data_IF_917926967023
#
_entry.id   IF_917926967023
#
_cell.length_a   1.000
_cell.length_b   1.000
_cell.length_c   1.000
_cell.angle_alpha   90.00
_cell.angle_beta   90.00
_cell.angle_gamma   90.00
#
_symmetry.space_group_name_H-M   'P 1'
#
loop_
_entity.id
_entity.type
_entity.pdbx_description
1 polymer ?
#
# COMPACT_ATOMS: atom_id res chain seq x y z
N UNK A 1 9.03 -0.28 -0.65
CA UNK A 1 7.45 -0.81 -0.79
C UNK A 1 6.78 0.67 -1.02
N UNK A 2 5.84 0.27 -1.45
CA UNK A 2 4.44 1.41 -1.36
C UNK A 2 3.27 0.69 -0.35
N UNK A 3 2.07 1.76 -1.01
CA UNK A 3 0.99 1.33 -0.19
C UNK A 3 0.32 0.24 -0.07
N UNK A 4 0.39 -0.67 -1.13
CA UNK A 4 -0.37 -1.59 -1.74
C UNK A 4 0.78 -3.07 -1.00
N UNK A 5 1.54 -3.02 -1.14
CA UNK A 5 3.17 -3.66 -0.12
C UNK A 5 2.61 -3.38 1.20
N UNK A 6 2.61 -2.09 2.04
CA UNK A 6 2.51 -2.13 3.11
C UNK A 6 0.84 -2.36 3.80
N UNK A 7 0.03 -1.79 2.81
CA UNK A 7 -1.30 -2.29 3.41
C UNK A 7 -1.44 -4.15 3.93
N UNK A 8 -1.03 -4.72 2.34
CA UNK A 8 -0.93 -6.23 2.20
C UNK A 8 -0.24 -6.97 3.62
N UNK A 9 0.49 -6.38 3.92
CA UNK A 9 1.68 -6.83 5.31
C UNK A 9 0.77 -6.20 6.35
N UNK A 10 0.22 -5.26 6.89
CA UNK A 10 -0.67 -4.76 8.01
C UNK A 10 -1.77 -5.78 8.07
N UNK A 11 -2.85 -6.05 6.80
CA UNK A 11 -3.83 -6.24 6.67
C UNK A 11 -3.79 -7.77 7.48
N UNK A 12 -3.06 -8.71 6.68
CA UNK A 12 -2.52 -9.94 6.81
C UNK A 12 -2.07 -9.95 8.28
N UNK A 13 -1.56 -8.98 9.00
CA UNK A 13 -0.69 -9.45 10.04
C UNK A 13 -1.79 -9.04 10.98
N UNK A 14 -2.70 -8.08 11.31
CA UNK A 14 -4.08 -7.93 11.75
C UNK A 14 -4.79 -9.08 11.71
N UNK A 15 -5.46 -9.27 10.58
CA UNK A 15 -5.96 -10.70 10.55
C UNK A 15 -5.54 -12.14 10.81
N UNK A 16 -4.36 -12.32 10.90
CA UNK A 16 -3.80 -13.55 11.69
C UNK A 16 -3.82 -13.16 12.90
N UNK A 17 -3.48 -12.36 13.77
CA UNK A 17 -3.81 -12.04 15.18
C UNK A 17 -5.36 -11.64 15.35
N UNK A 18 -6.23 -11.56 14.86
CA UNK A 18 -7.34 -11.56 14.76
C UNK A 18 -8.31 -12.66 15.54
N UNK A 19 -7.88 -13.60 14.32
CA UNK A 19 -8.67 -14.88 13.80
C UNK A 19 -7.75 -16.36 14.14
N UNK A 20 -6.41 -15.85 14.57
CA UNK A 20 -5.40 -17.22 14.85
C UNK A 20 -4.58 -16.72 15.82
N UNK A 21 -5.22 -15.99 16.72
CA UNK A 21 -3.99 -15.65 18.03
C UNK A 21 -3.11 -16.17 18.33
N UNK A 22 -2.97 -17.68 18.26
CA UNK A 22 -1.96 -18.26 18.85
C UNK A 22 -0.58 -18.95 17.89
N UNK A 23 -0.87 -17.82 16.59
CA UNK A 23 0.16 -18.16 15.76
C UNK A 23 1.17 -16.83 15.88
N UNK A 24 2.62 -17.15 15.94
CA UNK A 24 3.77 -16.35 16.23
C UNK A 24 3.82 -15.91 14.46
N UNK A 25 3.89 -14.17 14.32
CA UNK A 25 3.98 -13.46 13.29
C UNK A 25 5.03 -12.30 13.30
N UNK A 26 5.93 -12.58 12.55
CA UNK A 26 6.47 -11.23 12.68
C UNK A 26 6.60 -10.66 11.14
N UNK A 27 6.95 -9.72 10.83
CA UNK A 27 6.39 -8.61 9.72
C UNK A 27 8.01 -8.25 9.14
N UNK A 28 8.25 -7.78 8.11
CA UNK A 28 9.36 -7.40 7.71
C UNK A 28 9.34 -6.82 6.49
N UNK A 29 9.77 -5.44 6.83
CA UNK A 29 9.76 -4.54 5.43
C UNK A 29 11.38 -4.08 5.49
N UNK A 30 11.90 -3.74 4.36
CA UNK A 30 13.25 -3.05 4.92
C UNK A 30 13.29 -1.57 5.27
N UNK A 31 12.65 -0.79 4.43
CA UNK A 31 12.06 0.60 4.52
C UNK A 31 10.75 0.82 4.70
N UNK A 32 9.66 1.53 5.85
CA UNK A 32 8.61 2.09 5.97
C UNK A 32 8.65 3.54 5.39
N UNK A 33 7.89 3.75 4.09
CA UNK A 33 8.01 5.76 4.19
C UNK A 33 7.37 6.27 4.92
N UNK A 34 7.83 7.16 5.75
CA UNK A 34 7.28 8.22 6.28
C UNK A 34 5.24 8.13 6.40
N UNK A 35 5.12 8.32 5.14
CA UNK A 35 3.34 8.50 4.76
C UNK A 35 2.41 7.47 5.48
N UNK A 36 3.09 6.25 5.57
CA UNK A 36 2.68 5.11 6.05
C UNK A 36 3.24 4.70 7.66
N UNK A 37 4.16 5.66 8.27
CA UNK A 37 4.59 5.17 9.28
C UNK A 37 3.51 5.27 10.41
N UNK A 38 1.80 5.69 10.53
CA UNK A 38 0.76 5.93 11.10
C UNK A 38 0.50 4.63 10.92
N UNK A 39 0.47 3.50 10.09
CA UNK A 39 -0.27 2.12 10.16
C UNK A 39 0.17 1.29 11.56
N UNK A 40 1.45 1.68 11.52
CA UNK A 40 2.56 1.29 12.69
C UNK A 40 2.41 1.86 13.84
N UNK A 41 1.60 2.71 14.34
CA UNK A 41 1.40 3.67 15.38
C UNK A 41 1.90 3.11 16.88
N UNK A 42 1.59 1.88 17.06
CA UNK A 42 2.13 1.31 18.39
C UNK A 42 3.15 0.33 17.93
N UNK A 43 4.45 0.16 16.95
CA UNK A 43 5.25 -0.23 16.70
C UNK A 43 5.41 -1.57 16.71
N UNK A 44 4.46 -2.48 16.76
CA UNK A 44 4.14 -3.80 16.98
C UNK A 44 4.01 -4.75 15.66
N UNK A 45 3.82 -4.06 14.57
CA UNK A 45 3.81 -4.73 13.41
C UNK A 45 5.28 -5.25 13.17
N UNK A 46 6.02 -3.94 12.67
CA UNK A 46 7.48 -4.19 11.21
C UNK A 46 8.39 -4.22 12.35
N UNK A 47 8.90 -5.45 11.76
CA UNK A 47 10.25 -5.81 12.48
C UNK A 47 11.42 -5.00 11.49
N UNK A 48 12.35 -4.29 12.81
CA UNK A 48 13.59 -3.93 12.21
C UNK A 48 14.83 -3.95 11.58
N UNK A 49 14.53 -5.94 11.92
CA UNK A 49 15.96 -6.35 11.59
C UNK A 49 15.13 -7.88 10.78
N UNK A 50 16.19 -8.56 10.06
CA UNK A 50 15.19 -9.92 9.25
C UNK A 50 15.60 -10.91 10.62
N UNK A 51 14.46 -11.58 10.74
CA UNK A 51 14.98 -12.08 11.81
C UNK A 51 15.71 -13.48 11.45
N UNK A 52 16.64 -14.28 12.08
CA UNK A 52 17.38 -15.24 12.00
C UNK A 52 16.75 -16.62 12.06
N UNK A 53 15.01 -16.84 13.01
CA UNK A 53 14.50 -18.35 13.00
C UNK A 53 14.45 -18.43 11.55
N UNK A 54 14.15 -20.20 11.98
CA UNK A 54 13.21 -20.86 11.03
C UNK A 54 11.76 -20.57 11.01
N UNK A 55 11.72 -20.05 9.97
CA UNK A 55 9.90 -19.94 9.66
C UNK A 55 9.48 -21.39 9.10
N UNK A 56 8.30 -21.72 9.74
CA UNK A 56 7.26 -22.75 9.10
C UNK A 56 6.52 -22.15 7.72
N UNK A 57 6.25 -21.18 7.95
CA UNK A 57 5.45 -20.75 6.43
C UNK A 57 5.95 -19.14 6.83
N UNK A 58 6.89 -18.69 5.20
CA UNK A 58 6.97 -17.57 4.74
C UNK A 58 6.25 -16.90 3.52
N UNK A 59 5.14 -15.77 3.59
CA UNK A 59 4.54 -15.65 3.10
C UNK A 59 5.57 -13.58 2.42
N UNK A 60 5.46 -14.07 0.90
CA UNK A 60 5.68 -12.76 0.23
C UNK A 60 4.54 -11.88 -0.48
N UNK A 61 4.25 -10.87 0.00
CA UNK A 61 3.46 -10.26 -0.40
C UNK A 61 3.64 -8.84 -1.51
N UNK A 62 2.82 -8.67 -2.34
CA UNK A 62 3.02 -7.95 -3.26
C UNK A 62 4.41 -7.24 -4.09
N UNK A 63 5.18 -8.70 -4.71
CA UNK A 63 6.44 -9.17 -4.77
C UNK A 63 6.65 -10.49 -6.13
N UNK A 64 6.96 -9.48 -7.05
CA UNK A 64 6.87 -9.96 -8.11
C UNK A 64 7.89 -11.00 -8.61
N UNK A 65 9.12 -11.24 -7.70
CA UNK A 65 10.66 -11.91 -7.91
C UNK A 65 11.27 -11.94 -6.61
N UNK A 66 12.03 -13.30 -6.32
CA UNK A 66 12.80 -13.59 -5.41
C UNK A 66 13.82 -12.33 -4.67
N UNK A 67 14.43 -11.33 -6.16
CA UNK A 67 15.41 -10.46 -5.92
C UNK A 67 15.09 -9.27 -5.07
N UNK A 68 13.94 -9.09 -4.99
CA UNK A 68 12.99 -7.92 -4.62
C UNK A 68 12.65 -8.60 -2.86
N UNK A 69 13.12 -9.49 -2.31
CA UNK A 69 12.74 -9.42 -0.85
C UNK A 69 14.11 -8.84 -0.19
N UNK A 70 14.75 -8.63 -0.97
CA UNK A 70 16.37 -8.28 0.03
C UNK A 70 16.74 -8.73 0.82
N UNK A 71 16.99 -8.44 1.93
CA UNK A 71 17.82 -9.00 3.04
C UNK A 71 16.80 -9.76 3.63
N UNK A 72 15.56 -10.09 3.37
CA UNK A 72 14.57 -11.27 3.56
C UNK A 72 14.69 -12.35 2.71
N UNK A 73 15.40 -12.34 1.49
CA UNK A 73 15.56 -13.65 0.71
C UNK A 73 16.15 -14.64 1.31
N UNK A 74 16.97 -14.69 2.36
CA UNK A 74 17.70 -15.71 2.85
C UNK A 74 16.65 -16.48 3.90
N UNK A 75 15.65 -15.60 4.68
CA UNK A 75 14.72 -16.32 5.62
C UNK A 75 14.00 -16.92 4.83
N UNK A 76 13.07 -16.51 3.53
CA UNK A 76 12.83 -17.05 2.43
C UNK A 76 12.92 -18.66 2.31
N UNK A 77 14.19 -18.51 1.41
CA UNK A 77 14.66 -19.84 1.15
C UNK A 77 15.08 -20.79 2.72
N UNK A 78 15.12 -20.73 3.47
CA UNK A 78 14.99 -21.48 4.78
C UNK A 78 14.13 -21.71 5.47
N UNK A 79 12.94 -21.13 5.02
CA UNK A 79 12.01 -21.63 5.78
C UNK A 79 10.87 -22.64 5.19
N UNK A 80 10.56 -23.63 5.92
CA UNK A 80 9.88 -24.80 5.71
C UNK A 80 9.05 -24.97 4.66
N UNK A 81 8.19 -23.80 4.18
CA UNK A 81 7.04 -23.68 3.31
C UNK A 81 6.92 -22.02 2.51
N UNK A 82 6.64 -21.81 1.33
CA UNK A 82 6.91 -20.25 0.90
C UNK A 82 5.38 -20.85 -0.35
N UNK A 83 5.03 -18.79 0.63
CA UNK A 83 3.62 -18.57 -0.43
C UNK A 83 4.18 -16.77 -1.22
N UNK A 84 3.83 -17.08 -1.86
CA UNK A 84 3.48 -15.49 -2.85
C UNK A 84 1.90 -15.22 -2.72
N UNK A 85 1.56 -13.91 -2.66
CA UNK A 85 0.38 -13.27 -3.19
C UNK A 85 0.75 -12.03 -3.90
N UNK A 86 0.41 -11.89 -5.04
CA UNK A 86 0.53 -10.96 -5.53
C UNK A 86 -0.25 -10.33 -7.04
N UNK A 87 -0.34 -9.32 -7.14
CA UNK A 87 -1.35 -9.07 -8.57
C UNK A 87 0.09 -8.71 -9.77
N UNK A 88 1.19 -8.72 -9.51
CA UNK A 88 1.81 -8.64 -10.75
C UNK A 88 1.33 -9.04 -12.31
N UNK A 89 2.01 -8.99 -13.47
CA UNK A 89 1.45 -9.86 -14.25
C UNK A 89 3.10 -10.08 -14.71
N UNK A 90 4.11 -9.83 -14.18
CA UNK A 90 5.26 -10.09 -13.96
C UNK A 90 5.97 -10.92 -12.83
N UNK A 91 5.28 -11.39 -12.50
CA UNK A 91 5.64 -12.44 -11.12
C UNK A 91 6.10 -13.36 -11.99
N UNK A 92 7.19 -14.01 -11.52
CA UNK A 92 7.52 -15.27 -11.41
C UNK A 92 7.09 -16.85 -11.27
N UNK A 93 6.35 -16.84 -10.20
CA UNK A 93 5.66 -17.89 -9.51
C UNK A 93 6.46 -18.61 -8.42
N UNK A 94 7.52 -17.80 -7.97
CA UNK A 94 9.07 -18.61 -7.21
C UNK A 94 8.53 -19.30 -5.81
N UNK A 95 7.34 -19.12 -5.50
CA UNK A 95 7.11 -19.87 -4.13
C UNK A 95 6.91 -21.69 -4.08
N UNK A 96 6.74 -22.26 -2.98
CA UNK A 96 5.82 -23.14 -2.95
C UNK A 96 4.20 -23.28 -3.55
N UNK A 97 3.55 -22.10 -3.24
CA UNK A 97 2.28 -21.87 -3.41
C UNK A 97 2.51 -20.44 -3.76
N UNK A 98 1.77 -19.95 -5.34
CA UNK A 98 1.10 -18.92 -5.75
C UNK A 98 0.22 -18.47 -5.46
N UNK A 99 -0.14 -17.14 -5.34
CA UNK A 99 -1.57 -16.83 -5.76
C UNK A 99 -1.89 -15.98 -6.11
N UNK A 100 -1.81 -15.64 -7.54
CA UNK A 100 -1.57 -14.44 -8.35
C UNK A 100 -2.08 -14.23 -9.45
N UNK A 101 -2.87 -12.74 -9.07
CA UNK A 101 -4.13 -12.51 -9.70
C UNK A 101 -4.10 -11.17 -10.37
N UNK A 102 -3.54 -11.67 -11.76
CA UNK A 102 -3.17 -10.20 -12.74
C UNK A 102 -3.92 -9.39 -13.23
N UNK A 103 -5.54 -9.71 -12.75
CA UNK A 103 -7.03 -8.98 -13.11
C UNK A 103 -6.89 -8.43 -11.82
N UNK A 104 -6.58 -8.41 -11.19
CA UNK A 104 -6.75 -7.71 -9.92
C UNK A 104 -6.24 -6.42 -9.40
N UNK A 105 -6.45 -5.38 -8.63
CA UNK A 105 -6.56 -4.28 -9.12
C UNK A 105 -5.34 -3.77 -7.91
N UNK A 106 -4.71 -5.10 -7.10
CA UNK A 106 -3.90 -4.41 -5.83
C UNK A 106 -3.57 -5.83 -5.16
N UNK A 107 -2.41 -6.26 -4.79
CA UNK A 107 -2.81 -7.38 -3.78
C UNK A 107 -3.64 -7.40 -2.55
N UNK A 108 -3.42 -5.72 -2.15
CA UNK A 108 -4.97 -6.06 -0.80
C UNK A 108 -6.46 -6.11 -1.51
N UNK A 109 -6.42 -5.95 -2.66
CA UNK A 109 -8.14 -6.92 -3.53
C UNK A 109 -7.88 -8.36 -3.10
N UNK A 110 -6.52 -8.80 -3.71
CA UNK A 110 -6.08 -10.49 -3.86
C UNK A 110 -6.80 -10.80 -2.41
N UNK A 111 -5.86 -10.37 -1.71
CA UNK A 111 -5.90 -10.69 0.32
C UNK A 111 -7.51 -10.32 0.87
N UNK A 112 -8.35 -9.00 0.90
CA UNK A 112 -9.49 -9.45 0.48
C UNK A 112 -10.70 -10.46 0.31
N UNK A 113 -10.31 -10.80 -0.88
CA UNK A 113 -11.09 -12.19 -1.56
C UNK A 113 -10.70 -13.36 -1.14
N UNK A 114 -9.36 -13.39 -0.66
CA UNK A 114 -8.61 -14.32 0.31
C UNK A 114 -9.88 -14.66 1.61
N UNK A 115 -9.72 -13.42 2.39
CA UNK A 115 -9.80 -13.40 3.78
C UNK A 115 -11.29 -13.77 3.63
N UNK A 116 -12.16 -13.23 2.51
CA UNK A 116 -13.77 -13.44 2.63
C UNK A 116 -14.21 -14.68 2.55
N UNK A 117 -13.55 -15.53 1.82
CA UNK A 117 -13.38 -17.30 1.98
C UNK A 117 -13.87 -17.27 3.46
N UNK A 118 -12.81 -16.95 4.25
CA UNK A 118 -13.20 -17.35 5.79
C UNK A 118 -14.02 -16.26 6.49
N UNK A 119 -15.19 -17.38 6.49
CA UNK A 119 -16.30 -17.09 7.73
C UNK A 119 -16.47 -16.09 8.75
N UNK A 120 -15.39 -16.56 9.35
CA UNK A 120 -14.96 -15.28 11.06
C UNK A 120 -14.82 -14.36 10.37
N UNK A 121 -14.45 -13.75 9.19
CA UNK A 121 -13.57 -12.74 8.68
C UNK A 121 -15.13 -12.11 7.64
N UNK A 122 -15.63 -12.87 7.30
CA UNK A 122 -16.84 -12.39 6.25
C UNK A 122 -18.22 -11.83 7.10
N UNK A 123 -18.44 -12.39 8.42
CA UNK A 123 -18.98 -12.34 9.36
C UNK A 123 -18.77 -10.83 10.22
N UNK A 124 -17.27 -10.89 10.82
CA UNK A 124 -16.84 -9.15 11.30
C UNK A 124 -17.35 -8.61 10.57
N UNK A 125 -17.30 -8.06 9.24
CA UNK A 125 -17.64 -6.91 8.16
C UNK A 125 -19.41 -6.73 7.94
N UNK A 126 -20.03 -7.88 8.18
CA UNK A 126 -21.30 -7.79 8.03
C UNK A 126 -21.95 -7.09 9.76
N UNK A 127 -21.33 -7.25 10.48
CA UNK A 127 -22.06 -6.96 11.73
C UNK A 127 -21.11 -5.65 12.29
N UNK A 128 -20.60 -4.65 11.79
CA UNK A 128 -19.88 -3.62 11.79
C UNK A 128 -21.68 -2.37 11.14
N UNK A 129 -22.44 -2.48 12.26
CA UNK A 129 -23.03 -1.09 12.32
C UNK A 129 -22.20 -0.02 12.83
N UNK A 130 -22.94 1.24 12.45
CA UNK A 130 -22.00 2.51 12.71
C UNK A 130 -22.11 2.78 14.27
N UNK A 131 -23.47 2.62 14.28
CA UNK A 131 -23.21 2.82 16.22
C UNK A 131 -22.90 2.87 17.09
N UNK A 132 -22.73 0.93 16.93
CA UNK A 132 -22.02 -0.14 18.28
C UNK A 132 -20.15 0.33 17.84
N UNK A 133 -19.99 1.05 16.68
CA UNK A 133 -18.45 0.80 16.98
C UNK A 133 -17.69 1.94 17.98
N UNK A 134 -18.49 3.25 18.01
CA UNK A 134 -18.14 3.98 18.90
C UNK A 134 -18.53 3.66 20.67
N UNK A 135 -19.11 3.42 20.91
CA UNK A 135 -19.55 2.26 22.59
C UNK A 135 -19.02 1.47 22.98
N UNK A 136 -18.24 0.29 22.15
CA UNK A 136 -17.33 -0.77 22.63
C UNK A 136 -15.99 -0.73 21.71
N UNK A 137 -14.90 -0.09 23.14
CA UNK A 137 -13.31 -0.27 22.92
C UNK A 137 -13.18 -1.59 22.90
N UNK A 138 -13.66 -2.76 22.00
CA UNK A 138 -13.38 -4.04 22.37
C UNK A 138 -12.19 -3.98 20.93
N UNK A 139 -10.52 -4.47 22.02
CA UNK A 139 -9.91 -4.74 20.78
C UNK A 139 -9.89 -5.61 19.35
N UNK A 140 -11.19 -6.16 19.50
CA UNK A 140 -11.43 -7.15 18.42
C UNK A 140 -12.21 -6.26 17.01
N UNK A 141 -12.74 -5.07 17.14
CA UNK A 141 -13.51 -3.95 16.83
C UNK A 141 -12.55 -3.17 15.86
N UNK A 142 -11.19 -2.92 16.94
CA UNK A 142 -10.46 -1.88 16.16
C UNK A 142 -9.31 -3.05 15.32
N UNK A 143 -9.09 -4.26 15.55
CA UNK A 143 -8.13 -5.28 14.50
C UNK A 143 -9.00 -5.06 13.25
N UNK A 144 -10.53 -5.22 13.18
CA UNK A 144 -11.28 -5.02 11.93
C UNK A 144 -10.81 -3.84 11.35
N UNK A 145 -11.34 -2.62 11.89
CA UNK A 145 -11.19 -1.06 11.55
C UNK A 145 -9.58 -1.31 10.66
N UNK A 146 -8.52 -1.89 11.94
CA UNK A 146 -6.96 -1.74 11.20
C UNK A 146 -7.07 -2.62 9.62
N UNK A 147 -7.78 -3.74 9.77
CA UNK A 147 -7.50 -4.59 8.34
C UNK A 147 -8.19 -3.94 7.25
N UNK A 148 -9.35 -3.62 8.04
CA UNK A 148 -10.29 -2.51 6.39
C UNK A 148 -10.02 -1.27 6.21
N UNK A 149 -9.07 -0.51 7.12
CA UNK A 149 -8.17 0.27 6.78
C UNK A 149 -6.85 0.00 5.77
N UNK A 150 -6.06 -0.49 6.01
CA UNK A 150 -4.91 -1.25 5.32
C UNK A 150 -5.20 -1.89 4.30
N UNK A 151 -6.06 -2.37 3.97
CA UNK A 151 -6.55 -3.22 2.80
C UNK A 151 -6.92 -1.56 1.75
N UNK A 152 -7.67 -0.98 2.50
CA UNK A 152 -8.29 0.61 1.77
C UNK A 152 -7.02 1.36 1.02
N UNK A 153 -6.32 1.61 2.06
CA UNK A 153 -5.39 2.12 1.35
C UNK A 153 -3.97 1.59 0.23
N UNK A 154 -3.80 0.03 0.26
CA UNK A 154 -3.32 -0.37 -0.57
C UNK A 154 -4.04 -0.13 -1.69
N UNK A 155 -5.80 -0.80 -1.97
CA UNK A 155 -6.00 -0.75 -3.13
C UNK A 155 -6.51 0.96 -3.71
N UNK A 156 -6.28 1.78 -3.24
CA UNK A 156 -6.69 3.38 -3.57
C UNK A 156 -5.11 3.96 -3.77
N UNK A 157 -3.99 3.21 -3.66
CA UNK A 157 -2.56 3.55 -3.74
C UNK A 157 -2.44 3.03 -5.58
N UNK A 158 -2.37 1.31 -5.44
CA UNK A 158 -2.66 0.79 -6.95
C UNK A 158 -3.51 1.41 -7.79
N UNK A 159 -4.85 1.77 -7.46
CA UNK A 159 -5.26 2.62 -8.29
C UNK A 159 -5.40 4.08 -8.60
N UNK A 160 -4.08 4.58 -8.29
CA UNK A 160 -4.43 5.94 -7.98
C UNK A 160 -5.28 6.80 -8.04
N UNK A 161 -5.99 6.41 -6.43
CA UNK A 161 -7.54 6.96 -6.01
C UNK A 161 -8.46 6.50 -7.10
N UNK A 162 -8.85 5.22 -7.79
CA UNK A 162 -9.77 4.75 -8.42
C UNK A 162 -9.20 5.25 -9.95
N UNK A 163 -8.52 6.03 -10.56
CA UNK A 163 -8.31 6.74 -11.64
C UNK A 163 -7.75 6.14 -12.53
N UNK A 164 -6.48 4.50 -12.16
CA UNK A 164 -6.06 3.56 -13.32
C UNK A 164 -7.17 2.89 -13.90
N UNK A 165 -6.57 2.66 -15.18
CA UNK A 165 -7.28 1.17 -16.15
C UNK A 165 -7.55 -0.39 -15.06
N UNK A 166 -6.70 -0.49 -14.19
CA UNK A 166 -6.74 -1.44 -13.35
C UNK A 166 -7.94 -1.42 -12.18
N UNK A 167 -8.49 -0.48 -12.57
CA UNK A 167 -9.76 -0.14 -11.44
C UNK A 167 -10.98 -1.08 -12.02
N UNK A 168 -11.79 -2.07 -11.37
CA UNK A 168 -12.73 -2.74 -11.55
C UNK A 168 -13.69 -2.36 -10.99
N UNK A 169 -15.27 -2.78 -11.22
CA UNK A 169 -16.51 -2.88 -10.41
C UNK A 169 -15.97 -3.34 -9.15
N UNK A 170 -15.57 -4.61 -9.29
CA UNK A 170 -15.18 -5.25 -7.94
C UNK A 170 -14.36 -4.67 -7.49
N UNK A 171 -13.38 -3.49 -7.92
CA UNK A 171 -12.57 -3.28 -6.51
C UNK A 171 -13.40 -1.67 -6.00
N UNK A 172 -14.11 -1.37 -6.95
CA UNK A 172 -15.22 -0.41 -6.03
C UNK A 172 -16.11 -1.04 -5.40
N UNK A 173 -16.71 -2.35 -5.60
CA UNK A 173 -17.43 -3.15 -4.48
C UNK A 173 -16.78 -2.65 -3.58
N UNK A 174 -15.38 -3.57 -3.45
CA UNK A 174 -14.74 -4.05 -2.38
C UNK A 174 -14.18 -2.97 -1.52
N UNK A 175 -14.05 -1.60 -1.87
CA UNK A 175 -13.95 -0.55 -1.39
C UNK A 175 -15.04 0.00 -0.83
N UNK A 176 -16.07 0.31 -1.39
CA UNK A 176 -17.01 0.60 -0.56
C UNK A 176 -17.68 -0.78 0.56
N UNK A 177 -17.61 -1.92 0.69
CA UNK A 177 -17.62 -2.54 1.74
C UNK A 177 -16.45 -2.27 2.56
N UNK A 178 -15.50 -1.75 2.39
CA UNK A 178 -14.15 -1.04 3.60
C UNK A 178 -14.90 0.10 4.39
N UNK A 179 -15.64 0.87 3.58
CA UNK A 179 -15.48 1.62 3.90
C UNK A 179 -16.98 1.82 4.77
N UNK A 180 -17.97 0.78 4.92
CA UNK A 180 -18.57 0.74 6.12
C UNK A 180 -18.55 0.33 7.02
N UNK A 181 -17.12 0.16 6.99
CA UNK A 181 -16.66 -0.33 8.57
C UNK A 181 -16.31 1.21 9.03
N UNK A 182 -16.31 2.34 9.02
CA UNK A 182 -16.55 3.35 9.48
C UNK A 182 -15.11 4.01 9.65
N UNK A 183 -14.17 3.49 8.12
CA UNK A 183 -12.92 4.05 8.12
C UNK A 183 -12.54 5.69 7.51
N UNK A 184 -11.97 6.49 8.18
CA UNK A 184 -12.12 7.49 7.71
C UNK A 184 -11.41 7.90 6.18
N UNK A 185 -12.39 7.21 5.49
CA UNK A 185 -11.56 6.94 3.69
C UNK A 185 -10.91 8.16 3.24
N UNK A 186 -11.55 9.46 3.63
CA UNK A 186 -11.17 10.72 2.55
C UNK A 186 -9.80 11.17 3.33
N UNK A 187 -9.91 10.83 4.33
CA UNK A 187 -8.52 11.04 5.46
C UNK A 187 -7.19 10.97 4.52
N UNK A 188 -7.29 9.28 4.28
CA UNK A 188 -6.53 8.67 3.78
C UNK A 188 -6.00 9.10 2.41
N UNK A 189 -7.12 9.52 1.85
CA UNK A 189 -6.69 10.21 0.25
C UNK A 189 -6.06 11.68 0.35
N UNK A 190 -6.57 11.98 1.48
CA UNK A 190 -6.23 13.71 1.31
C UNK A 190 -4.86 13.16 2.29
N UNK A 191 -4.12 12.89 3.02
CA UNK A 191 -2.97 12.29 3.46
C UNK A 191 -1.63 11.35 2.51
N UNK A 192 -2.17 10.56 2.02
CA UNK A 192 -1.43 9.95 1.25
C UNK A 192 -1.26 10.38 0.03
N UNK A 193 -2.34 11.28 -0.67
CA UNK A 193 -2.24 11.69 -1.77
C UNK A 193 -1.73 13.22 -2.59
N UNK A 194 -3.19 13.62 -1.58
CA UNK A 194 -3.11 15.35 -2.03
C UNK A 194 -2.09 16.51 -1.11
N UNK A 195 -1.75 15.59 0.23
CA UNK A 195 -1.05 16.76 1.08
C UNK A 195 0.35 16.72 0.50
N UNK A 196 0.71 18.08 0.33
CA UNK A 196 2.14 18.26 0.10
C UNK A 196 2.47 19.62 1.41
N UNK A 197 3.32 19.12 1.49
CA UNK A 197 4.47 20.29 2.25
C UNK A 197 4.87 21.61 1.69
N UNK A 198 5.06 23.04 2.06
CA UNK A 198 5.09 23.56 1.54
C UNK A 198 5.91 23.79 0.46
N UNK A 199 7.49 23.29 1.18
CA UNK A 199 9.26 22.98 -0.05
C UNK A 199 8.55 21.87 -0.95
N UNK A 200 7.65 21.25 -1.00
CA UNK A 200 7.11 20.47 -2.44
C UNK A 200 6.07 21.81 -3.23
N UNK A 201 5.38 22.34 -2.62
CA UNK A 201 4.27 23.05 -3.01
C UNK A 201 5.16 24.02 -4.04
N UNK A 202 6.36 24.86 -3.29
CA UNK A 202 6.89 26.11 -4.22
C UNK A 202 7.89 25.44 -5.09
N UNK A 203 8.52 24.44 -4.49
CA UNK A 203 9.21 23.35 -5.57
C UNK A 203 8.27 23.18 -7.09
N UNK A 204 6.89 22.54 -6.40
CA UNK A 204 6.48 22.27 -7.98
C UNK A 204 5.92 23.44 -8.95
N UNK A 205 5.55 24.36 -7.99
CA UNK A 205 5.40 26.09 -9.01
C UNK A 205 6.14 26.11 -9.64
N UNK A 206 7.60 26.51 -8.94
CA UNK A 206 8.84 26.74 -9.74
C UNK A 206 8.97 26.20 -10.96
N UNK A 207 8.72 24.51 -10.95
CA UNK A 207 9.53 23.79 -11.78
C UNK A 207 8.51 23.96 -13.34
N UNK A 208 6.67 23.68 -12.66
CA UNK A 208 6.04 24.20 -13.41
C UNK A 208 5.86 25.43 -14.65
N UNK A 209 6.33 26.72 -14.05
CA UNK A 209 6.77 28.13 -14.49
C UNK A 209 8.43 28.19 -15.53
N UNK A 210 9.02 26.67 -15.37
CA UNK A 210 10.27 26.86 -15.84
C UNK A 210 10.06 25.68 -16.92
N UNK A 211 8.86 25.27 -16.91
CA UNK A 211 8.45 24.02 -18.06
C UNK A 211 8.60 24.61 -19.21
N UNK A 212 8.98 24.00 -20.60
CA UNK A 212 9.00 24.01 -21.82
C UNK A 212 8.14 23.05 -22.31
N UNK A 213 7.24 23.55 -23.38
CA UNK A 213 6.64 22.65 -24.40
C UNK A 213 7.32 22.51 -25.74
N UNK A 214 7.68 21.17 -26.13
CA UNK A 214 9.04 21.46 -27.01
C UNK A 214 8.21 19.87 -27.52
N UNK A 215 8.53 19.46 -29.31
CA UNK A 215 7.73 19.01 -30.45
C UNK A 215 6.69 18.87 -31.13
N UNK A 216 6.50 19.94 -31.21
CA UNK A 216 4.96 20.65 -31.49
C UNK A 216 4.26 20.89 -30.35
N UNK A 217 4.65 20.67 -29.36
CA UNK A 217 3.73 20.77 -28.08
C UNK A 217 3.38 19.17 -27.33
N UNK A 218 3.40 18.09 -27.89
CA UNK A 218 3.59 16.52 -27.51
C UNK A 218 4.43 16.38 -26.40
N UNK A 219 5.42 17.07 -26.22
CA UNK A 219 6.58 16.39 -24.77
C UNK A 219 6.17 18.10 -24.13
N UNK A 220 6.67 18.21 -22.67
CA UNK A 220 7.13 19.29 -21.84
C UNK A 220 8.12 18.40 -21.06
N UNK A 221 9.00 19.49 -21.04
CA UNK A 221 10.50 19.50 -20.18
C UNK A 221 10.67 20.27 -19.15
N UNK A 222 11.10 19.73 -17.84
CA UNK A 222 11.05 20.86 -16.89
C UNK A 222 12.53 20.44 -15.89
N UNK A 223 13.19 21.22 -15.65
CA UNK A 223 14.54 21.07 -15.08
C UNK A 223 14.62 21.38 -14.08
N UNK A 224 15.08 20.40 -12.85
CA UNK A 224 15.21 20.74 -11.14
C UNK A 224 16.42 20.88 -10.97
N UNK A 225 16.83 21.98 -10.74
CA UNK A 225 18.43 22.09 -10.75
C UNK A 225 19.27 22.08 -9.21
N UNK A 226 20.19 21.36 -8.83
CA UNK A 226 20.91 21.75 -7.26
C UNK A 226 20.47 22.62 -6.81
N UNK A 227 20.97 24.38 -7.27
CA UNK A 227 20.71 25.31 -6.81
C UNK A 227 18.88 25.67 -6.27
N UNK A 228 18.11 24.88 -7.29
CA UNK A 228 16.91 24.92 -6.84
C UNK A 228 16.11 24.17 -5.05
N UNK A 229 17.23 23.21 -5.17
CA UNK A 229 17.35 22.40 -4.32
C UNK A 229 17.58 23.30 -2.86
N UNK A 230 18.39 23.57 -3.03
CA UNK A 230 19.46 24.34 -2.19
C UNK A 230 18.41 25.67 -1.47
N UNK A 231 17.98 26.42 -2.37
CA UNK A 231 17.07 27.33 -2.49
C UNK A 231 15.62 27.31 -1.64
N UNK A 232 15.18 26.10 -1.87
CA UNK A 232 14.19 25.80 -1.50
C UNK A 232 13.97 24.84 0.19
N UNK A 233 15.78 24.25 0.59
CA UNK A 233 15.90 23.35 1.26
C UNK A 233 15.38 22.41 1.07
N UNK A 234 14.85 21.63 -0.20
CA UNK A 234 13.82 20.73 -0.50
C UNK A 234 15.26 19.39 -0.58
N UNK A 235 14.35 18.18 -0.10
CA UNK A 235 15.43 17.06 -0.73
C UNK A 235 14.68 16.08 -1.82
N UNK A 236 15.18 14.54 -1.83
CA UNK A 236 14.89 13.94 -2.65
C UNK A 236 13.70 14.24 -3.24
N UNK A 237 12.53 13.18 -1.57
CA UNK A 237 11.30 12.83 -1.66
C UNK A 237 10.65 13.97 -1.99
N UNK A 238 11.07 15.39 -1.98
CA UNK A 238 10.03 16.66 -2.21
C UNK A 238 9.99 17.14 -3.73
N UNK A 239 10.63 15.82 -4.68
CA UNK A 239 10.30 15.96 -5.75
C UNK A 239 9.22 14.95 -6.34
N UNK A 240 8.86 14.35 -5.71
CA UNK A 240 7.75 13.12 -6.18
C UNK A 240 6.32 13.46 -6.35
N UNK A 241 5.83 13.10 -7.45
CA UNK A 241 4.65 13.74 -7.42
C UNK A 241 4.41 15.10 -8.97
N UNK A 242 5.99 15.44 -8.93
CA UNK A 242 6.25 16.98 -10.09
C UNK A 242 5.93 16.33 -11.41
N UNK A 243 6.68 14.85 -11.93
CA UNK A 243 6.19 14.44 -13.17
C UNK A 243 5.08 14.37 -13.22
N UNK A 244 4.28 13.76 -12.54
CA UNK A 244 2.35 13.48 -12.57
C UNK A 244 1.87 14.95 -13.34
N UNK A 245 2.18 16.18 -12.27
CA UNK A 245 1.71 17.25 -12.78
C UNK A 245 2.25 17.77 -14.63
N UNK A 246 2.74 17.40 -14.50
CA UNK A 246 3.58 17.64 -16.01
C UNK A 246 2.94 16.71 -17.13
N UNK A 247 2.42 15.49 -16.70
CA UNK A 247 1.59 14.07 -17.61
C UNK A 247 0.78 14.23 -17.85
N UNK A 248 -0.37 15.19 -16.89
CA UNK A 248 -1.72 15.48 -16.99
C UNK A 248 -2.15 16.77 -17.84
N UNK A 249 -0.87 17.44 -18.32
CA UNK A 249 -0.48 18.41 -19.15
C UNK A 249 -1.17 18.23 -20.60
N UNK A 250 -2.73 18.93 -20.70
CA UNK A 250 -3.59 18.34 -22.07
C UNK A 250 -2.43 18.69 -23.21
N UNK A 251 -2.37 17.54 -24.43
CA UNK A 251 -2.21 17.36 -25.58
C UNK A 251 -0.37 17.09 -25.61
N UNK A 252 -0.27 16.44 -24.38
CA UNK A 252 1.44 16.01 -23.92
C UNK A 252 1.35 14.44 -23.96
N UNK A 253 2.20 13.81 -24.76
CA UNK A 253 2.30 11.98 -24.94
C UNK A 253 3.08 11.58 -24.30
#
# INVERSE_FOLDING_TARGET
PDGDCIGACVALQRYIKRFYPEKNICVYIETVPEVFQFMDDKKDIFSNSVPQDKFDLFIALDCSSPDRLGDAQKAFYNAKSTMCIDHHISNRCYAGVNIVEADASSTCEVLYCLMSEDEKFSNSLNKANITDAILSLENDKKLEFEIARALYIGIIFDTGVFRYSNTSKKTMEIAGKLMETGIPFWKYIDECFLQRTYTQTQLLGRTLLASMRVMDGKCIVATITRRMMEFYEAKTEDIEGIIDQLRITQGVE
#
